data_IF_934553062366
#
_entry.id   IF_934553062366
#
_cell.length_a   1.000
_cell.length_b   1.000
_cell.length_c   1.000
_cell.angle_alpha   90.00
_cell.angle_beta   90.00
_cell.angle_gamma   90.00
#
_symmetry.space_group_name_H-M   'P 1'
#
loop_
_entity.id
_entity.type
_entity.pdbx_description
1 polymer ?
#
# COMPACT_ATOMS: atom_id res chain seq x y z
N UNK A 1 15.46 5.22 2.61
CA UNK A 1 15.85 6.63 3.31
C UNK A 1 14.85 6.44 4.23
N UNK A 2 15.52 6.79 5.53
CA UNK A 2 14.82 6.66 6.94
C UNK A 2 14.32 8.26 7.60
N UNK A 3 13.36 8.35 8.77
CA UNK A 3 12.96 9.77 9.45
C UNK A 3 12.93 9.14 10.52
N UNK A 4 13.58 10.38 11.48
CA UNK A 4 13.90 10.24 12.81
C UNK A 4 12.05 10.76 13.40
N UNK A 5 11.80 9.93 14.30
CA UNK A 5 10.56 10.36 15.10
C UNK A 5 10.83 10.75 16.11
N UNK A 6 10.21 11.43 17.02
CA UNK A 6 10.52 12.09 18.08
C UNK A 6 9.48 11.36 19.14
N UNK A 7 10.01 10.60 19.81
CA UNK A 7 9.55 9.49 20.84
C UNK A 7 10.38 9.52 22.06
N UNK A 8 9.23 9.29 23.23
CA UNK A 8 10.39 9.46 24.78
C UNK A 8 11.03 8.51 24.52
N UNK A 9 12.31 8.04 25.46
CA UNK A 9 13.04 7.05 25.45
C UNK A 9 12.34 5.54 25.22
N UNK A 10 12.57 4.19 24.60
CA UNK A 10 11.77 3.26 25.10
C UNK A 10 11.50 2.57 26.12
N UNK A 11 12.43 3.02 27.51
CA UNK A 11 11.93 2.80 28.91
C UNK A 11 10.83 3.48 29.85
N UNK A 12 11.03 4.95 29.13
CA UNK A 12 9.98 6.00 29.19
C UNK A 12 8.64 5.23 29.21
N UNK A 13 8.89 4.99 27.50
CA UNK A 13 7.51 4.67 27.12
C UNK A 13 6.96 3.65 27.46
N UNK A 14 7.27 2.63 27.84
CA UNK A 14 7.34 1.46 28.18
C UNK A 14 6.59 1.28 29.70
N UNK A 15 7.22 2.26 30.52
CA UNK A 15 6.82 2.42 31.87
C UNK A 15 5.50 3.06 31.79
N UNK A 16 5.23 4.16 31.26
CA UNK A 16 4.13 4.80 31.32
C UNK A 16 2.53 4.11 30.36
N UNK A 17 3.29 3.28 29.61
CA UNK A 17 1.83 2.14 29.25
C UNK A 17 1.60 1.37 30.10
N UNK A 18 3.15 0.80 31.08
CA UNK A 18 2.40 -0.17 31.95
C UNK A 18 1.99 0.40 33.17
N UNK A 19 2.12 1.69 33.50
CA UNK A 19 1.30 2.05 34.41
C UNK A 19 -0.68 2.25 34.07
N UNK A 20 -0.46 2.79 32.60
CA UNK A 20 -1.60 2.63 32.27
C UNK A 20 -2.83 1.73 32.54
N UNK A 21 -1.57 0.60 31.61
CA UNK A 21 -2.31 -0.61 31.74
C UNK A 21 -2.75 -1.07 32.78
N UNK A 22 -1.89 -1.37 33.80
CA UNK A 22 -2.49 -1.80 35.74
C UNK A 22 -3.44 -1.06 35.84
N UNK A 23 -3.62 0.19 35.68
CA UNK A 23 -4.65 0.76 36.30
C UNK A 23 -5.90 0.79 35.47
N UNK A 24 -5.97 0.77 34.28
CA UNK A 24 -7.28 0.42 33.56
C UNK A 24 -7.48 -1.28 33.80
N UNK A 25 -6.87 -2.00 34.16
CA UNK A 25 -7.05 -3.43 34.65
C UNK A 25 -7.47 -3.47 36.25
N UNK A 26 -7.54 -2.49 36.78
CA UNK A 26 -7.74 -2.51 38.30
C UNK A 26 -9.08 -1.52 38.04
N UNK A 27 -9.67 -0.89 36.78
CA UNK A 27 -10.78 -0.17 36.85
C UNK A 27 -11.71 -1.61 36.08
N UNK A 28 -11.30 -2.75 35.82
CA UNK A 28 -12.21 -3.62 35.11
C UNK A 28 -11.76 -3.29 33.64
N UNK A 29 -11.16 -2.24 32.84
CA UNK A 29 -11.01 -2.12 31.84
C UNK A 29 -9.64 -2.52 31.10
N UNK A 30 -8.82 -3.24 31.30
CA UNK A 30 -7.75 -3.82 30.62
C UNK A 30 -7.93 -4.22 29.61
N UNK A 31 -8.91 -4.72 28.84
CA UNK A 31 -9.07 -5.18 27.24
C UNK A 31 -8.36 -4.35 26.35
N UNK A 32 -8.39 -3.15 26.64
CA UNK A 32 -8.15 -2.25 25.72
C UNK A 32 -6.67 -1.65 25.52
N UNK A 33 -6.13 -2.39 26.56
CA UNK A 33 -4.33 -1.71 27.62
C UNK A 33 -3.98 -2.94 28.03
N UNK A 34 -2.94 -3.58 27.72
CA UNK A 34 -2.64 -4.78 28.60
C UNK A 34 -1.36 -5.12 28.16
N UNK A 35 -0.29 -6.05 28.82
CA UNK A 35 0.63 -6.16 28.58
C UNK A 35 1.21 -7.65 28.72
N UNK A 36 1.97 -8.58 28.16
CA UNK A 36 2.11 -10.09 28.55
C UNK A 36 3.49 -10.30 28.22
N UNK A 37 4.38 -11.31 27.88
CA UNK A 37 5.33 -11.40 27.44
C UNK A 37 6.10 -11.46 26.06
N UNK A 38 5.25 -10.55 25.62
CA UNK A 38 5.49 -10.44 24.06
C UNK A 38 5.39 -8.98 23.91
N UNK A 39 5.15 -8.28 24.87
CA UNK A 39 4.89 -7.10 24.90
C UNK A 39 3.93 -6.21 25.06
N UNK A 40 3.79 -4.96 25.20
CA UNK A 40 2.30 -4.19 25.44
C UNK A 40 1.45 -4.10 23.93
N UNK A 41 0.28 -4.20 23.80
CA UNK A 41 -1.23 -4.03 23.44
C UNK A 41 -1.91 -2.91 23.46
N UNK A 42 -2.26 -2.12 22.75
CA UNK A 42 -3.56 -1.65 22.80
C UNK A 42 -4.25 -2.05 21.36
N UNK A 43 -5.75 -2.31 21.87
CA UNK A 43 -6.82 -2.72 20.47
C UNK A 43 -7.75 -2.12 21.08
N UNK A 44 -8.72 -1.60 20.08
CA UNK A 44 -9.42 -0.12 19.67
C UNK A 44 -10.32 -0.66 18.85
N UNK A 45 -11.55 -0.99 18.50
CA UNK A 45 -11.58 -1.43 17.28
C UNK A 45 -12.43 0.56 16.76
N UNK A 46 -12.45 1.22 17.56
CA UNK A 46 -12.96 2.81 16.66
C UNK A 46 -11.76 3.13 16.12
N UNK A 47 -10.97 3.19 16.87
CA UNK A 47 -9.57 4.20 16.60
C UNK A 47 -8.18 3.16 15.99
N UNK A 48 -8.21 2.17 16.59
CA UNK A 48 -7.05 1.27 15.62
C UNK A 48 -6.38 0.29 16.71
N UNK A 49 -5.31 -0.42 16.40
CA UNK A 49 -3.92 -1.56 17.42
C UNK A 49 -2.36 -0.66 17.10
N UNK A 50 -2.43 -1.00 18.21
CA UNK A 50 -0.59 -0.88 18.76
C UNK A 50 -0.17 -1.82 19.22
N UNK A 51 1.07 -2.75 19.25
CA UNK A 51 1.49 -3.09 19.58
C UNK A 51 3.50 -2.20 20.41
N UNK A 52 3.68 -2.30 21.24
CA UNK A 52 5.18 -1.90 21.67
C UNK A 52 6.00 -3.32 22.08
N UNK A 53 7.36 -3.30 21.78
CA UNK A 53 8.14 -4.51 22.79
C UNK A 53 9.69 -4.22 22.88
N UNK A 54 9.96 -4.50 23.85
CA UNK A 54 11.25 -3.96 24.32
C UNK A 54 12.37 -5.78 24.05
N UNK A 55 13.53 -4.99 23.27
CA UNK A 55 14.61 -6.32 22.81
C UNK A 55 15.68 -5.37 23.68
N UNK A 56 17.07 -6.99 23.66
CA UNK A 56 17.84 -6.76 24.23
C UNK A 56 18.78 -5.43 22.83
N UNK A 57 20.19 -5.10 24.05
CA UNK A 57 20.88 -4.10 23.44
C UNK A 57 20.49 -2.78 23.10
N UNK A 58 19.27 -2.52 24.48
CA UNK A 58 18.53 -1.08 23.75
C UNK A 58 17.79 -0.75 22.77
N UNK A 59 17.19 -1.92 22.55
CA UNK A 59 16.32 -1.80 21.07
C UNK A 59 14.94 -2.14 21.36
N UNK A 60 14.06 -1.13 20.73
CA UNK A 60 12.58 -1.15 20.71
C UNK A 60 11.73 -1.43 19.57
N UNK A 61 10.38 -1.82 19.42
CA UNK A 61 10.00 -1.70 18.04
C UNK A 61 8.09 -1.14 18.46
N UNK A 62 8.00 -0.16 17.92
CA UNK A 62 6.42 0.60 17.63
C UNK A 62 5.51 0.31 16.65
N UNK A 63 4.65 -1.01 16.30
CA UNK A 63 4.30 -0.83 15.21
C UNK A 63 2.80 -0.81 15.19
N UNK A 64 1.39 -0.52 14.70
CA UNK A 64 0.34 -0.59 14.52
C UNK A 64 -0.22 -0.28 13.26
N UNK A 65 -1.64 0.35 13.60
CA UNK A 65 -2.21 0.96 12.42
C UNK A 65 -3.39 1.92 12.71
N UNK A 66 -3.78 2.89 12.44
CA UNK A 66 -4.83 3.92 12.61
C UNK A 66 -6.10 3.46 11.56
N UNK A 67 -7.39 3.40 12.53
CA UNK A 67 -8.23 3.12 11.56
C UNK A 67 -8.27 4.21 10.10
N UNK A 68 -8.50 5.51 10.62
CA UNK A 68 -8.74 6.27 9.37
C UNK A 68 -7.63 7.48 9.23
N UNK A 69 -6.23 6.97 9.66
CA UNK A 69 -5.05 7.35 9.52
C UNK A 69 -4.01 6.38 9.23
N UNK A 70 -4.35 5.49 8.06
CA UNK A 70 -3.19 4.51 7.37
C UNK A 70 -2.61 4.81 6.43
N UNK A 71 -1.26 5.12 6.31
CA UNK A 71 0.07 5.00 5.58
C UNK A 71 -0.38 4.86 3.91
N UNK A 72 -1.74 4.26 3.77
CA UNK A 72 -1.77 4.01 2.34
C UNK A 72 -2.98 4.75 2.10
N UNK A 73 -4.09 5.55 2.55
CA UNK A 73 -4.76 6.13 2.50
C UNK A 73 -4.66 7.81 1.18
N UNK A 74 -3.12 7.79 1.59
CA UNK A 74 -2.44 9.18 1.15
C UNK A 74 -1.61 9.09 0.31
N UNK A 75 -0.96 8.08 -0.14
CA UNK A 75 0.01 7.73 -1.14
C UNK A 75 -0.53 6.96 -2.21
N UNK A 76 0.50 7.25 -3.54
CA UNK A 76 0.31 6.72 -4.71
C UNK A 76 1.24 6.89 -5.37
N UNK A 77 2.51 5.50 -5.56
CA UNK A 77 1.71 4.29 -5.04
C UNK A 77 2.11 4.25 -3.17
N UNK A 78 1.55 3.69 -2.28
CA UNK A 78 1.81 3.29 -0.80
C UNK A 78 3.32 2.87 -0.63
N UNK A 79 3.36 3.72 0.71
CA UNK A 79 4.86 3.48 1.05
C UNK A 79 4.45 1.97 1.99
N UNK A 80 5.86 1.40 1.74
CA UNK A 80 6.06 -0.09 2.62
C UNK A 80 6.71 0.26 3.63
N UNK A 81 5.67 0.15 5.09
CA UNK A 81 6.38 0.74 6.37
C UNK A 81 7.82 0.33 6.64
N UNK A 82 8.15 -1.35 6.06
CA UNK A 82 9.09 -2.14 6.45
C UNK A 82 10.55 -2.01 5.55
N UNK A 83 9.95 -0.75 4.67
CA UNK A 83 11.59 -0.10 3.83
C UNK A 83 12.27 -0.14 4.58
N UNK A 84 13.72 -0.85 4.19
CA UNK A 84 14.74 -0.21 4.97
C UNK A 84 14.91 -0.07 6.44
N UNK A 85 13.94 -1.51 7.05
CA UNK A 85 13.94 -1.70 8.52
C UNK A 85 14.90 -2.61 9.04
N UNK A 86 15.30 -2.57 10.13
CA UNK A 86 16.61 -3.64 10.52
C UNK A 86 16.28 -5.46 10.63
N UNK A 87 17.22 -5.84 10.60
CA UNK A 87 17.27 -7.87 10.55
C UNK A 87 16.85 -8.22 11.52
N UNK A 88 17.01 -7.20 13.03
CA UNK A 88 16.54 -7.87 14.01
C UNK A 88 15.04 -7.36 14.53
N UNK A 89 14.22 -6.48 13.32
CA UNK A 89 12.87 -6.66 14.10
C UNK A 89 11.83 -8.25 13.99
N UNK A 90 10.94 -8.12 14.65
CA UNK A 90 10.02 -9.25 14.91
C UNK A 90 9.12 -9.29 13.37
N UNK A 91 10.33 -9.75 12.24
CA UNK A 91 9.85 -10.12 10.96
C UNK A 91 8.54 -10.99 10.90
N UNK A 92 8.82 -11.89 11.73
CA UNK A 92 7.32 -13.35 11.82
C UNK A 92 6.07 -12.54 11.55
N UNK A 93 6.17 -11.74 12.44
CA UNK A 93 4.58 -10.77 13.19
C UNK A 93 4.29 -9.22 11.67
N UNK A 94 5.78 -8.83 11.81
CA UNK A 94 5.87 -7.67 11.03
C UNK A 94 5.07 -8.34 9.29
N UNK A 95 5.85 -9.18 8.99
CA UNK A 95 5.36 -9.31 7.22
C UNK A 95 4.11 -9.65 7.07
N UNK A 96 3.52 -10.84 7.56
CA UNK A 96 2.45 -11.21 6.90
C UNK A 96 1.44 -9.70 7.18
N UNK A 97 1.67 -8.78 8.36
CA UNK A 97 0.15 -7.81 8.33
C UNK A 97 1.04 -6.70 7.12
N UNK A 98 2.30 -6.67 6.97
CA UNK A 98 2.46 -5.53 5.83
C UNK A 98 1.93 -6.34 4.38
N UNK A 99 1.79 -7.63 4.30
CA UNK A 99 1.37 -8.13 3.08
C UNK A 99 -0.12 -8.33 2.75
N UNK A 100 -0.54 -8.04 4.05
CA UNK A 100 -1.82 -7.94 4.00
C UNK A 100 -2.76 -6.81 4.41
N UNK A 101 -2.06 -5.88 4.25
CA UNK A 101 -2.09 -4.13 4.45
C UNK A 101 -2.86 -3.96 5.41
N UNK A 102 -2.15 -4.91 6.67
CA UNK A 102 -2.93 -4.49 8.28
C UNK A 102 -1.78 -3.50 8.57
N UNK A 103 -0.59 -3.18 8.36
CA UNK A 103 0.24 -2.55 8.70
C UNK A 103 0.30 -1.12 8.38
N UNK A 104 0.17 -0.01 9.14
CA UNK A 104 0.32 1.28 9.14
C UNK A 104 1.17 2.01 9.43
N UNK A 105 2.05 1.65 10.30
CA UNK A 105 3.30 1.95 10.54
C UNK A 105 4.36 1.14 11.41
N UNK A 106 5.52 1.40 11.06
CA UNK A 106 6.50 0.52 12.13
C UNK A 106 7.40 1.80 12.50
N UNK A 107 7.94 1.80 13.65
CA UNK A 107 9.44 2.51 14.14
C UNK A 107 10.02 1.69 15.09
N UNK A 108 11.33 1.93 15.05
CA UNK A 108 12.44 1.31 15.90
C UNK A 108 13.17 1.98 15.88
N UNK A 109 13.66 1.66 17.71
CA UNK A 109 14.73 2.26 18.14
C UNK A 109 15.95 1.81 18.36
N UNK A 110 17.04 2.11 17.67
CA UNK A 110 18.33 1.77 18.15
C UNK A 110 19.23 3.06 18.05
N UNK A 111 20.35 2.46 19.23
CA UNK A 111 21.85 3.78 19.17
C UNK A 111 20.82 5.22 19.74
N UNK A 112 20.09 4.85 20.55
CA UNK A 112 19.30 6.09 20.71
C UNK A 112 18.33 7.14 19.96
N UNK A 113 18.38 6.38 19.16
CA UNK A 113 17.49 7.12 18.42
C UNK A 113 15.77 6.16 17.81
N UNK A 114 14.50 6.99 17.37
CA UNK A 114 13.81 6.30 16.85
C UNK A 114 13.75 6.98 15.61
N UNK A 115 13.52 5.63 14.60
CA UNK A 115 13.58 5.81 12.83
C UNK A 115 12.44 5.14 12.67
N UNK A 116 11.43 5.99 11.39
CA UNK A 116 10.71 4.90 10.71
C UNK A 116 11.54 5.23 8.97
N UNK A 117 10.46 4.31 7.94
CA UNK A 117 10.35 4.75 7.02
C UNK A 117 9.85 6.20 6.62
N UNK A 118 10.72 6.92 5.67
CA UNK A 118 10.40 8.28 5.29
C UNK A 118 9.41 7.85 4.33
N UNK A 119 8.40 8.62 4.71
CA UNK A 119 6.60 8.76 3.51
C UNK A 119 7.16 9.99 2.29
N UNK A 120 6.59 9.60 1.30
CA UNK A 120 7.16 10.50 0.26
C UNK A 120 6.03 11.79 0.18
N UNK A 121 5.19 11.63 0.89
CA UNK A 121 4.23 12.74 1.28
C UNK A 121 4.20 12.96 2.92
N UNK A 122 4.05 14.14 3.89
CA UNK A 122 4.14 13.87 4.65
C UNK A 122 2.50 13.72 5.02
N UNK A 123 2.10 12.07 5.29
CA UNK A 123 1.04 11.76 5.52
C UNK A 123 1.23 11.67 7.22
N UNK A 124 0.06 11.65 7.90
CA UNK A 124 0.13 11.38 9.50
C UNK A 124 -0.34 9.95 9.03
N UNK A 125 0.54 8.80 9.52
CA UNK A 125 0.18 7.77 9.89
C UNK A 125 -0.78 7.14 11.17
N UNK A 126 -1.20 8.26 12.19
CA UNK A 126 -1.87 8.04 13.29
C UNK A 126 -1.47 7.66 14.56
N UNK A 127 -0.12 7.68 14.60
CA UNK A 127 0.76 6.53 15.32
C UNK A 127 0.47 7.98 16.50
N UNK A 128 0.80 8.68 16.34
CA UNK A 128 0.53 10.35 17.80
C UNK A 128 -0.77 10.07 18.17
N UNK A 129 -1.75 10.16 17.41
CA UNK A 129 -3.39 9.65 17.98
C UNK A 129 -3.03 8.48 19.00
N UNK A 130 -2.92 7.48 18.53
CA UNK A 130 -3.18 6.38 18.85
C UNK A 130 -1.99 5.89 20.67
N UNK A 131 -1.08 6.58 20.13
CA UNK A 131 -0.04 6.61 21.80
C UNK A 131 0.04 7.84 22.35
N UNK A 132 -1.18 8.66 22.26
CA UNK A 132 -1.01 10.13 22.96
C UNK A 132 -1.43 10.01 24.22
N UNK A 133 -1.67 9.32 24.93
CA UNK A 133 -1.64 9.20 26.19
C UNK A 133 -0.20 8.58 26.89
N UNK A 134 0.85 8.32 26.14
CA UNK A 134 2.17 7.95 26.95
C UNK A 134 3.31 8.91 26.02
N UNK A 135 2.82 9.78 25.54
CA UNK A 135 3.60 10.98 24.86
C UNK A 135 4.37 11.98 25.63
N UNK A 136 3.87 12.36 26.68
CA UNK A 136 4.37 13.64 27.89
C UNK A 136 4.21 12.91 28.98
N UNK A 137 4.39 12.96 30.16
CA UNK A 137 4.10 12.98 31.40
C UNK A 137 2.56 13.61 31.77
N UNK A 138 2.45 14.76 31.54
CA UNK A 138 1.03 15.33 31.36
C UNK A 138 -0.52 14.30 30.95
N UNK A 139 0.47 13.92 29.58
CA UNK A 139 -0.99 13.16 28.96
C UNK A 139 -0.85 12.00 29.45
N UNK A 140 -0.04 11.17 30.12
CA UNK A 140 -0.25 9.87 31.06
C UNK A 140 -0.92 10.51 32.22
N UNK A 141 -0.28 11.22 32.56
CA UNK A 141 -1.39 11.65 34.29
C UNK A 141 -2.39 11.79 33.86
N UNK A 142 -3.23 12.89 32.93
CA UNK A 142 -4.73 13.20 32.18
C UNK A 142 -5.62 11.66 32.11
N UNK A 143 -4.27 10.72 31.62
CA UNK A 143 -5.16 9.45 30.99
C UNK A 143 -5.56 8.50 32.38
N UNK A 144 -4.61 8.64 33.29
CA UNK A 144 -5.06 7.81 34.77
C UNK A 144 -5.55 8.40 35.59
N UNK A 145 -5.72 9.47 35.52
CA UNK A 145 -7.04 10.32 36.22
C UNK A 145 -7.95 10.29 35.91
N UNK A 146 -8.46 10.47 33.76
CA UNK A 146 -9.72 9.86 33.65
C UNK A 146 -9.92 8.45 33.64
N UNK A 147 -9.17 7.47 34.02
CA UNK A 147 -9.75 5.93 34.36
C UNK A 147 -10.85 6.17 35.65
N UNK A 148 -10.48 7.02 36.36
CA UNK A 148 -11.08 6.91 37.65
C UNK A 148 -12.56 7.84 37.73
N UNK A 149 -13.82 7.14 37.99
CA UNK A 149 -14.71 8.00 37.82
C UNK A 149 -14.85 9.58 38.97
N UNK A 150 -15.07 10.42 38.96
CA UNK A 150 -15.15 11.88 39.58
C UNK A 150 -15.73 12.04 40.49
N UNK A 151 -15.85 10.72 41.71
CA UNK A 151 -16.31 10.81 43.11
C UNK A 151 -15.68 11.49 43.98
N UNK A 152 -15.33 12.66 43.90
CA UNK A 152 -15.43 13.79 45.09
C UNK A 152 -13.60 13.95 45.45
N UNK A 153 -13.23 12.90 45.17
CA UNK A 153 -11.18 13.11 45.68
C UNK A 153 -10.55 14.63 45.60
N UNK A 154 -10.60 15.10 46.08
CA UNK A 154 -9.18 16.16 46.08
C UNK A 154 -8.00 15.21 45.60
N UNK A 155 -7.19 16.29 44.97
CA UNK A 155 -6.17 15.61 44.82
C UNK A 155 -5.56 14.13 44.03
N UNK A 156 -6.39 13.56 43.35
CA UNK A 156 -6.80 12.82 42.18
C UNK A 156 -5.37 12.55 41.57
N UNK A 157 -5.09 13.93 41.09
CA UNK A 157 -4.04 14.13 39.83
C UNK A 157 -2.64 14.32 40.11
N UNK A 158 -2.64 14.32 41.61
CA UNK A 158 -1.33 14.35 42.21
C UNK A 158 -0.84 13.06 42.73
N UNK A 159 -1.95 11.86 43.29
CA UNK A 159 -2.19 10.59 43.34
C UNK A 159 -1.75 10.02 41.92
N UNK A 160 -2.20 10.39 41.33
CA UNK A 160 -1.53 10.11 39.14
C UNK A 160 -0.45 10.34 38.88
N UNK A 161 0.05 11.62 39.34
CA UNK A 161 2.01 11.62 39.28
C UNK A 161 2.65 11.16 39.80
N UNK A 162 2.27 10.63 41.62
CA UNK A 162 2.89 10.06 42.35
C UNK A 162 3.03 8.63 41.59
N UNK A 163 1.90 7.86 41.74
CA UNK A 163 2.14 6.60 41.04
C UNK A 163 2.78 6.68 40.02
N UNK A 164 2.91 7.39 39.07
CA UNK A 164 3.60 7.71 37.40
C UNK A 164 4.94 7.50 37.89
N UNK A 165 5.37 8.61 38.79
CA UNK A 165 6.78 8.58 39.03
C UNK A 165 7.20 7.24 40.02
N UNK A 166 6.72 6.43 40.66
CA UNK A 166 6.87 5.04 41.07
C UNK A 166 6.80 4.53 40.24
N UNK A 167 6.39 4.27 39.59
CA UNK A 167 6.17 3.04 38.52
C UNK A 167 7.76 3.73 37.67
N UNK A 168 7.83 5.22 37.34
CA UNK A 168 9.47 5.22 36.64
C UNK A 168 10.43 4.39 37.59
N UNK A 169 10.65 4.28 38.64
CA UNK A 169 11.71 4.00 39.99
C UNK A 169 11.14 2.35 40.42
N UNK A 170 10.57 2.07 40.15
CA UNK A 170 9.93 0.42 39.87
C UNK A 170 9.58 -0.09 41.38
N UNK A 171 8.76 0.98 41.74
CA UNK A 171 8.36 0.97 43.22
C UNK A 171 6.38 1.69 43.64
N UNK A 172 5.83 0.85 42.04
CA UNK A 172 4.64 0.67 42.31
C UNK A 172 4.44 -0.40 43.14
N UNK A 173 3.99 -0.37 43.83
CA UNK A 173 2.77 -1.09 45.32
C UNK A 173 1.17 -1.23 45.47
N UNK A 174 0.62 -2.21 46.12
CA UNK A 174 -0.79 -2.07 46.13
C UNK A 174 -1.19 -0.49 46.84
N UNK A 175 -0.32 -0.23 47.48
CA UNK A 175 -0.83 1.20 48.23
C UNK A 175 -1.00 2.08 47.43
N UNK A 176 -0.14 2.29 46.55
CA UNK A 176 -0.07 3.56 45.55
C UNK A 176 -1.28 3.26 44.95
N UNK A 177 -1.62 1.95 44.09
CA UNK A 177 -2.52 1.59 43.15
C UNK A 177 -4.12 1.99 43.99
N UNK A 178 -4.29 1.69 45.25
CA UNK A 178 -5.16 1.72 46.13
C UNK A 178 -5.86 3.10 46.37
N UNK A 179 -4.57 3.83 46.15
CA UNK A 179 -4.64 5.48 46.29
C UNK A 179 -5.29 6.26 45.32
N UNK A 180 -5.12 6.01 44.40
CA UNK A 180 -5.51 6.24 43.01
C UNK A 180 -6.60 5.62 42.62
N UNK A 181 -6.97 4.03 42.73
CA UNK A 181 -8.51 3.38 42.31
C UNK A 181 -9.67 3.59 43.46
N UNK A 182 -9.08 3.53 44.54
CA UNK A 182 -9.85 3.17 45.75
C UNK A 182 -10.71 2.17 46.22
N UNK A 183 -11.80 1.83 46.84
CA UNK A 183 -12.13 0.60 47.24
C UNK A 183 -13.14 -0.23 46.22
N UNK A 184 -13.50 0.44 45.20
CA UNK A 184 -14.14 -0.66 44.43
C UNK A 184 -13.35 -1.08 43.31
N UNK A 185 -11.61 -1.18 43.16
CA UNK A 185 -10.56 -1.82 42.17
C UNK A 185 -10.34 -3.16 42.47
N UNK A 186 -10.32 -3.49 41.37
CA UNK A 186 -9.52 -4.77 41.71
C UNK A 186 -8.07 -4.74 41.21
N UNK A 187 -7.29 -4.74 42.45
CA UNK A 187 -6.37 -4.45 43.02
C UNK A 187 -5.52 -5.55 42.87
N UNK A 188 -5.53 -7.06 42.86
CA UNK A 188 -4.84 -7.90 42.48
C UNK A 188 -5.09 -8.08 40.95
N UNK A 189 -5.71 -7.64 39.73
CA UNK A 189 -5.29 -7.34 38.76
C UNK A 189 -4.46 -6.60 38.12
N UNK A 190 -4.49 -5.54 39.07
CA UNK A 190 -4.01 -4.29 39.11
C UNK A 190 -2.15 -4.58 38.49
N UNK A 191 -2.35 -5.23 40.10
CA UNK A 191 -0.26 -5.38 40.65
C UNK A 191 0.27 -6.81 39.58
N UNK A 192 -0.60 -7.47 39.33
CA UNK A 192 -0.22 -8.72 38.19
C UNK A 192 -0.01 -8.15 37.14
N UNK A 193 -0.70 -7.42 36.70
CA UNK A 193 -0.08 -6.26 35.22
C UNK A 193 0.87 -5.17 35.43
N UNK A 194 0.65 -4.80 36.71
CA UNK A 194 2.47 -3.57 37.22
C UNK A 194 3.49 -5.16 37.48
N UNK A 195 3.40 -6.01 37.69
CA UNK A 195 4.53 -6.95 37.87
C UNK A 195 4.87 -7.25 36.69
N UNK A 196 4.31 -7.74 35.73
CA UNK A 196 4.42 -8.01 34.26
C UNK A 196 5.09 -6.91 33.55
N UNK A 197 4.45 -5.76 34.05
CA UNK A 197 5.23 -4.67 33.35
C UNK A 197 6.43 -4.17 34.10
N UNK A 198 6.74 -5.01 34.80
CA UNK A 198 8.38 -4.12 35.80
C UNK A 198 8.33 -3.59 36.10
N UNK A 199 7.34 -2.71 36.70
CA UNK A 199 7.02 -1.31 38.04
C UNK A 199 7.03 -1.80 39.16
N UNK A 200 7.21 -2.87 39.59
CA UNK A 200 6.83 -3.39 40.70
C UNK A 200 8.90 -3.45 41.33
N UNK A 201 8.79 -3.48 42.80
CA UNK A 201 10.26 -3.97 43.45
C UNK A 201 10.24 -5.38 42.67
N UNK A 202 11.92 -5.18 42.66
CA UNK A 202 12.52 -6.29 41.85
C UNK A 202 12.02 -7.17 40.76
N UNK A 203 10.92 -6.57 39.82
CA UNK A 203 10.69 -7.00 38.79
C UNK A 203 11.13 -6.06 37.55
N UNK A 204 11.72 -6.82 36.44
CA UNK A 204 11.74 -6.11 34.83
C UNK A 204 10.51 -6.61 34.16
N UNK A 205 10.71 -5.73 32.81
CA UNK A 205 10.11 -5.50 31.83
C UNK A 205 10.27 -6.83 30.98
N UNK A 206 9.57 -7.60 30.24
CA UNK A 206 9.66 -8.01 29.37
C UNK A 206 10.26 -7.58 28.02
N UNK A 207 10.91 -8.78 27.70
CA UNK A 207 11.57 -8.31 26.19
C UNK A 207 11.65 -9.89 25.07
N UNK A 208 11.26 -9.05 23.96
CA UNK A 208 11.51 -10.69 23.23
C UNK A 208 12.58 -10.99 22.84
N UNK A 209 13.04 -11.50 21.85
CA UNK A 209 14.14 -11.71 20.62
C UNK A 209 13.94 -11.25 19.75
N UNK A 210 15.31 -11.00 19.39
CA UNK A 210 15.06 -10.71 17.96
C UNK A 210 14.89 -11.46 17.04
N UNK A 211 14.22 -10.93 16.01
CA UNK A 211 13.64 -11.70 15.00
C UNK A 211 14.34 -11.69 13.74
N UNK A 212 14.42 -12.48 12.50
CA UNK A 212 15.16 -12.92 11.43
C UNK A 212 14.55 -12.28 10.07
N UNK A 213 14.99 -11.28 9.22
CA UNK A 213 14.50 -11.00 8.17
C UNK A 213 14.54 -12.27 7.37
N UNK A 214 13.08 -12.48 6.34
CA UNK A 214 13.45 -13.44 5.70
C UNK A 214 14.28 -12.67 4.17
N UNK A 215 15.10 -13.89 3.30
CA UNK A 215 15.22 -14.11 2.31
C UNK A 215 14.88 -13.13 1.33
N UNK A 216 13.18 -13.46 1.58
CA UNK A 216 12.20 -12.76 0.50
C UNK A 216 11.07 -12.42 1.18
N UNK A 217 10.40 -11.66 1.03
CA UNK A 217 9.33 -10.96 1.54
C UNK A 217 8.33 -10.40 0.54
N UNK A 218 6.65 -10.96 0.79
CA UNK A 218 5.65 -10.16 -0.19
C UNK A 218 5.58 -8.68 0.51
N UNK A 219 5.68 -7.74 -0.59
CA UNK A 219 5.59 -6.41 -0.04
C UNK A 219 4.20 -6.19 -0.01
N UNK A 220 3.19 -6.57 -0.88
CA UNK A 220 1.66 -6.43 -1.04
C UNK A 220 1.36 -7.37 -1.99
N UNK A 221 -0.51 -7.41 -2.17
CA UNK A 221 -1.04 -7.97 -2.45
C UNK A 221 -1.79 -6.89 -3.79
N UNK A 222 -1.45 -6.39 -4.81
CA UNK A 222 -2.15 -5.35 -5.82
C UNK A 222 -3.58 -6.09 -5.36
N UNK A 223 -4.33 -4.76 -5.75
CA UNK A 223 -5.99 -4.82 -5.96
C UNK A 223 -5.30 -4.99 -7.84
N UNK A 224 -6.45 -5.51 -8.69
CA UNK A 224 -6.20 -5.89 -9.95
C UNK A 224 -6.39 -4.55 -10.91
N UNK A 225 -7.16 -3.52 -10.75
CA UNK A 225 -6.88 -2.05 -11.12
C UNK A 225 -5.49 -1.06 -10.15
N UNK A 226 -4.93 -1.75 -9.49
CA UNK A 226 -3.30 -0.98 -9.44
C UNK A 226 -2.39 -2.23 -9.43
N UNK A 227 -2.28 -3.41 -10.25
CA UNK A 227 -1.41 -4.24 -10.62
C UNK A 227 -2.18 -4.31 -11.96
N UNK A 228 -2.57 -4.01 -13.13
CA UNK A 228 -2.68 -3.00 -14.00
C UNK A 228 -2.37 -1.76 -14.48
N UNK A 229 -2.42 -0.78 -13.47
CA UNK A 229 -1.72 0.58 -13.85
C UNK A 229 -0.24 0.72 -13.65
N UNK A 230 0.31 -0.44 -12.70
CA UNK A 230 1.55 -0.75 -12.33
C UNK A 230 2.40 -1.12 -13.96
N UNK A 231 1.75 -2.44 -14.65
CA UNK A 231 1.70 -2.11 -15.99
C UNK A 231 1.91 -1.31 -16.77
N UNK A 232 1.12 -0.49 -17.00
CA UNK A 232 0.56 0.62 -17.69
C UNK A 232 1.81 1.71 -17.70
N UNK A 233 1.95 1.57 -16.75
CA UNK A 233 3.32 3.21 -15.87
C UNK A 233 4.54 2.17 -16.76
N UNK A 234 4.53 0.83 -16.48
CA UNK A 234 5.69 0.31 -17.51
C UNK A 234 5.61 0.31 -18.49
N UNK A 235 4.57 0.35 -19.62
CA UNK A 235 4.41 0.30 -21.13
C UNK A 235 4.63 1.53 -21.78
N UNK A 236 4.33 2.60 -20.43
CA UNK A 236 4.72 4.36 -20.75
C UNK A 236 6.32 4.52 -20.75
N UNK A 237 6.99 3.38 -20.40
CA UNK A 237 8.43 3.77 -19.99
C UNK A 237 9.27 2.83 -20.84
N UNK A 238 8.56 1.40 -21.99
CA UNK A 238 9.10 0.53 -22.70
C UNK A 238 9.28 1.14 -23.62
N UNK A 239 10.39 0.93 -23.98
CA UNK A 239 11.32 1.12 -25.61
C UNK A 239 10.56 -0.44 -26.48
N UNK A 240 9.66 0.24 -27.23
CA UNK A 240 9.55 -0.69 -28.37
C UNK A 240 10.51 -1.31 -29.36
N UNK A 241 10.61 -2.60 -28.96
CA UNK A 241 11.45 -3.74 -29.91
C UNK A 241 10.99 -3.78 -31.12
N UNK A 242 12.35 -3.40 -31.70
CA UNK A 242 12.07 -3.15 -33.45
C UNK A 242 11.99 -4.43 -34.13
N UNK A 243 10.90 -4.48 -34.77
CA UNK A 243 10.15 -5.96 -34.97
C UNK A 243 10.36 -5.46 -36.82
N UNK A 244 10.35 -6.74 -37.83
CA UNK A 244 10.25 -6.78 -39.49
C UNK A 244 8.68 -5.82 -39.70
N UNK A 245 8.92 -5.32 -40.57
CA UNK A 245 6.99 -4.53 -40.63
C UNK A 245 6.35 -5.84 -40.97
N UNK A 246 4.84 -6.03 -40.66
CA UNK A 246 4.24 -7.42 -40.99
C UNK A 246 3.66 -6.69 -43.10
N UNK A 247 3.65 -8.08 -43.95
CA UNK A 247 3.45 -8.24 -45.25
C UNK A 247 2.33 -7.10 -45.63
N UNK A 248 2.22 -6.82 -46.61
CA UNK A 248 0.95 -5.94 -47.32
C UNK A 248 0.18 -6.66 -47.23
N UNK A 249 -1.35 -6.64 -46.71
CA UNK A 249 -2.43 -7.47 -46.89
C UNK A 249 -3.83 -6.82 -47.43
N UNK A 250 -4.50 -7.90 -47.81
CA UNK A 250 -5.86 -7.51 -48.20
C UNK A 250 -6.64 -6.90 -47.69
N UNK A 251 -6.17 -7.24 -46.03
CA UNK A 251 -7.09 -6.68 -44.67
C UNK A 251 -6.88 -5.01 -44.71
N UNK A 252 -5.73 -5.01 -44.98
CA UNK A 252 -4.33 -3.83 -44.57
C UNK A 252 -5.36 -2.46 -45.49
N UNK A 253 -5.67 -2.96 -47.25
CA UNK A 253 -6.29 -2.45 -48.03
C UNK A 253 -7.79 -2.35 -48.18
N UNK A 254 -8.47 -3.07 -47.11
CA UNK A 254 -10.19 -3.57 -46.71
C UNK A 254 -10.15 -2.16 -45.82
N UNK A 255 -9.11 -1.70 -44.87
CA UNK A 255 -9.00 -1.05 -43.42
C UNK A 255 -9.29 0.52 -44.48
N UNK A 256 -8.25 1.13 -45.24
CA UNK A 256 -7.72 1.93 -45.59
C UNK A 256 -8.68 2.63 -46.73
N UNK A 257 -9.11 1.48 -47.90
CA UNK A 257 -10.55 1.48 -48.29
C UNK A 257 -11.48 2.35 -47.54
N UNK A 258 -11.63 1.62 -46.10
CA UNK A 258 -13.52 2.10 -45.35
C UNK A 258 -12.97 3.17 -44.81
N UNK A 259 -11.46 3.95 -44.53
CA UNK A 259 -11.33 4.99 -43.90
C UNK A 259 -10.87 6.19 -44.84
N UNK A 260 -10.70 5.81 -46.20
CA UNK A 260 -10.58 6.87 -46.94
C UNK A 260 -12.07 7.24 -47.16
N UNK A 261 -13.08 6.63 -47.40
CA UNK A 261 -14.85 6.44 -48.32
C UNK A 261 -15.71 7.64 -46.45
N UNK A 262 -14.58 7.63 -45.68
CA UNK A 262 -15.36 8.02 -44.28
C UNK A 262 -14.58 9.24 -44.16
N UNK A 263 -13.47 9.92 -44.96
CA UNK A 263 -13.42 11.16 -44.87
C UNK A 263 -14.18 11.99 -44.84
N UNK A 264 -14.36 13.47 -44.36
CA UNK A 264 -15.42 13.50 -43.94
C UNK A 264 -15.74 15.18 -44.97
N UNK A 265 -14.57 15.42 -45.94
CA UNK A 265 -14.24 16.10 -46.62
C UNK A 265 -14.10 15.34 -48.25
N UNK A 266 -14.02 14.47 -48.33
CA UNK A 266 -13.95 13.47 -49.57
C UNK A 266 -12.22 13.49 -50.07
N UNK A 267 -11.85 14.08 -49.32
CA UNK A 267 -9.93 14.46 -49.44
C UNK A 267 -9.22 12.73 -48.94
N UNK A 268 -9.78 12.09 -49.07
CA UNK A 268 -9.49 10.69 -47.85
C UNK A 268 -8.50 10.91 -46.74
N UNK A 269 -8.37 12.35 -46.49
CA UNK A 269 -8.29 12.69 -44.82
C UNK A 269 -9.11 11.65 -43.64
N UNK A 270 -8.23 10.61 -43.04
CA UNK A 270 -8.95 10.28 -42.02
C UNK A 270 -8.06 9.60 -41.00
N UNK A 271 -8.54 9.59 -39.24
CA UNK A 271 -7.50 9.01 -38.66
C UNK A 271 -7.74 8.12 -37.62
N UNK A 272 -7.14 6.99 -37.66
CA UNK A 272 -7.59 5.67 -36.57
C UNK A 272 -7.08 5.48 -35.76
N UNK A 273 -7.13 6.01 -34.62
CA UNK A 273 -6.47 5.34 -33.50
C UNK A 273 -7.17 4.03 -32.66
N UNK A 274 -6.69 2.65 -32.57
CA UNK A 274 -6.82 1.92 -31.95
C UNK A 274 -6.35 0.95 -31.25
N UNK A 275 -7.19 0.16 -30.34
CA UNK A 275 -6.39 -0.55 -29.20
C UNK A 275 -7.13 -1.76 -29.54
N UNK A 276 -6.53 -3.37 -29.68
CA UNK A 276 -6.72 -4.40 -29.59
C UNK A 276 -6.04 -5.71 -29.13
N UNK A 277 -6.14 -6.61 -27.94
CA UNK A 277 -6.03 -7.81 -27.49
C UNK A 277 -7.17 -9.26 -27.88
N UNK A 278 -6.86 -9.86 -27.85
CA UNK A 278 -7.47 -11.23 -27.46
C UNK A 278 -9.07 -10.88 -27.61
N UNK A 279 -9.70 -10.32 -26.68
CA UNK A 279 -11.26 -10.20 -25.74
C UNK A 279 -11.44 -8.94 -26.10
N UNK A 280 -10.34 -8.00 -26.27
CA UNK A 280 -11.20 -6.19 -26.19
C UNK A 280 -10.79 -5.65 -27.70
N UNK A 281 -11.58 -4.30 -27.69
CA UNK A 281 -11.48 -3.69 -28.53
C UNK A 281 -11.40 -2.15 -28.42
N UNK A 282 -10.80 -0.99 -28.91
CA UNK A 282 -11.66 0.21 -28.11
C UNK A 282 -10.74 0.80 -29.77
N UNK A 283 -11.44 2.38 -29.57
CA UNK A 283 -10.89 3.04 -30.34
C UNK A 283 -11.04 4.82 -29.98
N UNK A 284 -9.92 5.11 -30.21
CA UNK A 284 -9.96 7.02 -29.79
C UNK A 284 -9.97 7.65 -30.96
N UNK A 285 -10.72 9.02 -30.78
CA UNK A 285 -11.01 10.17 -31.62
C UNK A 285 -9.49 10.47 -32.13
N UNK A 286 -8.90 10.12 -33.92
CA UNK A 286 -7.54 11.06 -33.70
C UNK A 286 -8.46 12.52 -34.53
N UNK A 287 -7.16 13.19 -35.05
CA UNK A 287 -7.24 14.40 -35.86
C UNK A 287 -8.44 14.64 -36.54
N UNK A 288 -8.85 13.44 -37.51
CA UNK A 288 -9.97 13.43 -38.45
C UNK A 288 -10.33 12.09 -38.75
N UNK A 289 -11.02 11.71 -37.57
CA UNK A 289 -11.52 10.74 -37.28
C UNK A 289 -12.75 10.31 -38.92
N UNK A 290 -13.30 8.76 -38.38
CA UNK A 290 -14.27 8.45 -39.47
C UNK A 290 -15.70 9.11 -39.10
N UNK A 291 -15.99 9.67 -40.64
CA UNK A 291 -17.38 10.35 -40.50
C UNK A 291 -17.97 9.67 -39.97
N UNK A 292 -19.47 9.71 -39.60
CA UNK A 292 -20.63 8.98 -39.26
C UNK A 292 -21.64 9.45 -40.80
N UNK A 293 -22.42 7.77 -41.14
CA UNK A 293 -23.18 8.48 -42.39
C UNK A 293 -24.45 8.60 -42.10
N UNK A 294 -25.58 10.00 -43.15
CA UNK A 294 -26.58 9.97 -42.87
C UNK A 294 -27.25 8.32 -43.03
N UNK A 295 -28.01 8.02 -41.87
CA UNK A 295 -29.29 6.81 -41.62
C UNK A 295 -28.41 5.72 -41.31
N UNK A 296 -26.68 5.51 -40.88
CA UNK A 296 -25.73 4.49 -40.32
C UNK A 296 -26.13 4.58 -39.05
N UNK A 297 -26.59 3.73 -38.14
CA UNK A 297 -26.60 3.26 -36.63
C UNK A 297 -24.88 3.38 -36.17
N UNK A 298 -24.66 4.30 -35.71
CA UNK A 298 -23.10 4.26 -34.85
C UNK A 298 -22.67 3.03 -34.13
N UNK A 299 -23.64 2.15 -33.87
CA UNK A 299 -23.22 0.90 -33.88
C UNK A 299 -22.77 0.02 -34.61
N UNK A 300 -23.63 0.22 -35.67
CA UNK A 300 -23.18 -0.71 -37.02
C UNK A 300 -21.86 -0.33 -37.83
N UNK A 301 -21.53 1.00 -38.31
CA UNK A 301 -20.10 1.62 -37.98
C UNK A 301 -19.00 1.41 -36.97
N UNK A 302 -18.99 1.51 -35.51
CA UNK A 302 -18.22 0.61 -34.81
C UNK A 302 -18.12 -0.99 -34.98
N UNK A 303 -19.03 -1.54 -35.13
CA UNK A 303 -19.01 -2.99 -35.31
C UNK A 303 -18.16 -3.36 -36.70
N UNK A 304 -18.28 -2.59 -37.95
CA UNK A 304 -17.27 -2.24 -39.13
C UNK A 304 -16.38 -2.20 -38.75
N UNK A 305 -15.78 -1.54 -38.09
CA UNK A 305 -14.59 -1.09 -37.60
C UNK A 305 -13.87 -2.09 -36.74
N UNK A 306 -14.34 -2.11 -35.62
CA UNK A 306 -13.98 -3.59 -34.99
C UNK A 306 -13.92 -4.76 -35.96
N UNK A 307 -14.21 -5.33 -36.67
CA UNK A 307 -14.18 -6.63 -37.91
C UNK A 307 -13.06 -6.35 -38.74
N UNK A 308 -13.08 -5.50 -39.14
CA UNK A 308 -12.43 -4.78 -39.84
C UNK A 308 -10.78 -4.89 -39.72
N UNK A 309 -10.35 -4.26 -38.18
CA UNK A 309 -9.01 -4.19 -37.32
C UNK A 309 -8.56 -5.31 -36.87
N UNK A 310 -10.22 -6.40 -36.65
CA UNK A 310 -9.50 -7.65 -35.92
C UNK A 310 -9.11 -8.43 -36.90
N UNK A 311 -9.79 -8.13 -38.35
CA UNK A 311 -9.00 -9.06 -39.22
C UNK A 311 -7.88 -9.25 -39.78
N UNK A 312 -7.38 -8.00 -39.81
CA UNK A 312 -5.98 -7.11 -40.13
C UNK A 312 -5.63 -7.91 -38.93
N UNK A 313 -5.13 -7.51 -37.40
CA UNK A 313 -4.80 -8.06 -36.89
C UNK A 313 -4.32 -9.80 -36.71
N UNK A 314 -5.06 -10.38 -36.78
CA UNK A 314 -5.04 -11.87 -37.38
C UNK A 314 -4.39 -11.99 -38.02
N UNK A 315 -4.57 -11.29 -39.43
CA UNK A 315 -3.50 -11.54 -40.79
C UNK A 315 -2.03 -11.07 -40.72
N UNK A 316 -2.10 -10.13 -39.87
CA UNK A 316 -0.39 -9.65 -39.16
C UNK A 316 0.20 -10.63 -38.21
N UNK A 317 -0.71 -11.42 -37.73
CA UNK A 317 0.43 -12.34 -36.53
C UNK A 317 1.12 -13.09 -37.24
N UNK A 318 2.12 -13.28 -36.28
CA UNK A 318 3.43 -14.02 -36.27
C UNK A 318 4.06 -14.54 -35.15
N UNK A 319 3.70 -16.01 -34.99
CA UNK A 319 3.94 -16.69 -34.15
C UNK A 319 5.05 -16.48 -33.31
N UNK A 320 6.27 -15.47 -33.87
CA UNK A 320 7.39 -15.52 -33.05
C UNK A 320 7.13 -13.88 -32.68
N UNK A 321 6.80 -12.93 -33.32
CA UNK A 321 6.56 -11.53 -32.86
C UNK A 321 5.40 -11.53 -31.96
N UNK A 322 4.64 -11.77 -31.94
CA UNK A 322 2.88 -11.66 -31.57
C UNK A 322 2.54 -11.23 -32.52
N UNK A 323 1.17 -10.65 -32.11
CA UNK A 323 -0.21 -9.63 -32.95
C UNK A 323 0.63 -7.67 -32.29
N UNK A 324 0.65 -6.72 -32.79
CA UNK A 324 0.22 -5.43 -32.18
C UNK A 324 -0.94 -5.07 -31.32
N UNK A 325 -0.87 -4.67 -30.30
CA UNK A 325 -1.48 -4.13 -29.41
C UNK A 325 -2.44 -2.50 -29.66
N UNK A 326 -1.62 -1.96 -30.01
CA UNK A 326 -2.09 -0.67 -30.41
C UNK A 326 -1.65 -0.11 -32.46
N UNK A 327 -2.71 0.05 -33.10
CA UNK A 327 -2.69 0.73 -34.38
C UNK A 327 -3.00 1.91 -34.64
N UNK A 328 -2.16 2.72 -35.42
CA UNK A 328 -2.22 4.44 -35.78
C UNK A 328 -2.62 3.66 -37.22
N UNK A 329 -3.36 4.13 -38.27
CA UNK A 329 -3.72 4.58 -39.50
C UNK A 329 -3.86 6.05 -39.61
N UNK A 330 -3.16 6.76 -40.89
CA UNK A 330 -3.42 8.08 -41.11
C UNK A 330 -3.83 7.82 -42.75
N UNK A 331 -4.70 8.18 -43.15
CA UNK A 331 -5.01 7.91 -44.79
C UNK A 331 -5.17 9.35 -45.36
N UNK A 332 -4.77 9.85 -46.48
CA UNK A 332 -5.13 11.08 -47.77
C UNK A 332 -5.40 10.07 -49.12
N UNK A 333 -5.81 10.81 -49.84
CA UNK A 333 -6.26 10.66 -51.01
C UNK A 333 -5.15 9.59 -51.80
N UNK A 334 -3.56 9.92 -51.54
CA UNK A 334 -2.29 9.32 -52.35
C UNK A 334 -1.40 8.71 -51.07
N UNK A 335 -1.69 8.87 -49.87
CA UNK A 335 -0.88 7.94 -49.10
C UNK A 335 -1.40 7.60 -48.07
N UNK A 336 -0.56 6.90 -46.92
CA UNK A 336 -1.24 5.94 -45.76
C UNK A 336 -0.01 5.77 -44.96
N UNK A 337 -0.35 6.19 -43.92
CA UNK A 337 0.76 6.13 -42.89
C UNK A 337 0.29 4.93 -41.94
N UNK A 338 1.13 4.01 -41.21
CA UNK A 338 0.98 2.80 -40.37
C UNK A 338 1.89 2.92 -39.21
N UNK A 339 1.46 3.04 -37.96
CA UNK A 339 2.33 3.00 -36.96
C UNK A 339 1.74 2.08 -35.92
N UNK A 340 2.52 0.81 -36.07
CA UNK A 340 2.01 0.00 -34.52
C UNK A 340 2.94 -0.77 -33.78
N UNK A 341 2.32 -0.70 -32.69
CA UNK A 341 2.75 -1.07 -30.95
C UNK A 341 2.55 -1.81 -30.65
N UNK A 342 3.54 -3.15 -30.11
CA UNK A 342 3.68 -4.24 -29.79
C UNK A 342 3.76 -4.00 -28.34
N UNK A 343 4.84 -3.36 -27.48
CA UNK A 343 5.09 -3.47 -26.66
C UNK A 343 5.15 -1.82 -25.65
N UNK A 344 4.50 -0.90 -26.41
CA UNK A 344 5.02 0.26 -25.57
C UNK A 344 3.74 1.04 -25.55
N UNK A 345 3.17 1.75 -24.27
CA UNK A 345 2.16 2.54 -24.53
C UNK A 345 2.07 3.87 -25.95
N UNK A 346 1.47 4.12 -26.66
CA UNK A 346 1.65 5.24 -27.31
C UNK A 346 1.55 6.12 -26.93
N UNK A 347 2.34 7.65 -26.84
CA UNK A 347 1.98 9.06 -26.47
C UNK A 347 0.88 9.29 -27.30
N UNK A 348 0.48 8.90 -28.34
CA UNK A 348 -0.67 9.35 -29.22
C UNK A 348 -2.08 8.81 -28.88
N UNK A 349 -1.92 8.31 -27.36
CA UNK A 349 -3.03 7.25 -27.02
C UNK A 349 -3.06 7.49 -25.66
N UNK A 350 -4.68 8.32 -25.45
CA UNK A 350 -4.43 8.84 -24.28
C UNK A 350 -4.43 7.60 -23.21
N UNK A 351 -4.25 8.25 -21.97
CA UNK A 351 -4.30 7.45 -21.13
C UNK A 351 -5.16 8.06 -20.16
N UNK A 352 -6.46 7.30 -19.56
CA UNK A 352 -7.08 8.08 -18.46
C UNK A 352 -6.87 7.38 -16.49
N UNK A 353 -6.64 6.59 -16.84
CA UNK A 353 -5.84 5.58 -15.33
C UNK A 353 -7.07 5.01 -15.31
N UNK A 354 -8.01 4.62 -15.76
CA UNK A 354 -9.04 4.12 -15.70
C UNK A 354 -9.42 2.63 -16.68
N UNK A 355 -8.80 2.68 -17.88
CA UNK A 355 -9.33 1.81 -18.96
C UNK A 355 -7.84 1.85 -20.03
N UNK A 356 -7.39 0.45 -20.15
CA UNK A 356 -6.24 -0.06 -20.82
C UNK A 356 -6.18 -1.21 -21.43
N UNK A 357 -4.90 -1.98 -21.35
CA UNK A 357 -4.59 -3.25 -21.85
C UNK A 357 -4.78 -4.02 -20.84
N UNK A 358 -5.60 -4.81 -20.29
CA UNK A 358 -5.87 -5.55 -19.51
C UNK A 358 -4.60 -6.72 -19.11
N UNK A 359 -4.25 -6.76 -17.78
CA UNK A 359 -3.46 -8.26 -17.36
C UNK A 359 -3.48 -9.38 -17.99
N UNK A 360 -4.57 -9.63 -17.78
CA UNK A 360 -5.22 -11.25 -18.29
C UNK A 360 -5.14 -10.82 -19.76
N UNK A 361 -5.35 -10.45 -20.90
CA UNK A 361 -5.17 -10.45 -21.58
C UNK A 361 -3.81 -10.28 -22.54
N UNK A 362 -3.17 -9.07 -21.79
CA UNK A 362 -1.76 -8.93 -21.93
C UNK A 362 -1.08 -10.26 -22.11
N UNK A 363 -1.26 -11.24 -20.82
CA UNK A 363 -0.68 -12.30 -20.25
C UNK A 363 -0.60 -13.78 -21.43
N UNK A 364 -1.98 -13.18 -22.08
CA UNK A 364 -1.74 -14.44 -23.28
C UNK A 364 -1.46 -13.88 -24.39
N UNK A 365 -1.13 -12.19 -24.84
CA UNK A 365 -0.36 -11.82 -25.78
C UNK A 365 0.72 -12.31 -25.79
N UNK A 366 1.63 -11.77 -24.84
CA UNK A 366 3.05 -12.17 -24.30
C UNK A 366 3.04 -13.75 -24.23
N UNK A 367 2.11 -14.38 -23.49
CA UNK A 367 2.66 -16.24 -23.78
C UNK A 367 2.49 -16.68 -25.37
N UNK A 368 1.90 -16.17 -25.96
CA UNK A 368 1.96 -16.74 -27.56
C UNK A 368 2.86 -16.25 -28.37
N UNK A 369 3.90 -15.16 -27.88
CA UNK A 369 5.11 -14.87 -28.47
C UNK A 369 5.89 -15.20 -27.76
N UNK A 370 7.24 -15.51 -28.34
CA UNK A 370 8.63 -16.09 -28.59
C UNK A 370 9.43 -15.32 -27.65
N UNK A 371 10.03 -16.04 -26.55
CA UNK A 371 10.74 -14.78 -25.68
C UNK A 371 11.34 -13.75 -25.79
N UNK A 372 12.19 -14.37 -26.31
CA UNK A 372 13.27 -12.76 -27.35
C UNK A 372 12.06 -11.87 -27.29
N UNK A 373 11.01 -12.09 -27.75
CA UNK A 373 10.22 -10.66 -28.39
C UNK A 373 8.98 -9.96 -27.23
N UNK A 374 9.47 -11.20 -25.94
CA UNK A 374 8.64 -10.04 -25.00
C UNK A 374 9.35 -9.30 -24.61
N UNK A 375 8.62 -7.87 -23.77
CA UNK A 375 9.45 -6.63 -23.11
C UNK A 375 9.54 -6.76 -22.01
N UNK A 376 10.88 -6.20 -21.64
CA UNK A 376 10.88 -6.20 -20.17
C UNK A 376 10.17 -6.21 -19.02
N UNK A 377 8.40 -5.26 -19.07
CA UNK A 377 7.32 -6.00 -18.32
C UNK A 377 6.87 -6.57 -18.19
N UNK A 378 6.70 -7.62 -19.39
CA UNK A 378 5.91 -9.53 -19.18
C UNK A 378 6.37 -9.89 -17.80
N UNK A 379 7.32 -9.26 -17.18
CA UNK A 379 7.55 -9.96 -15.75
C UNK A 379 6.82 -9.50 -14.59
N UNK A 380 6.21 -8.26 -14.96
CA UNK A 380 5.22 -7.82 -13.73
C UNK A 380 3.96 -8.37 -14.17
N UNK A 381 3.19 -9.51 -15.28
CA UNK A 381 2.28 -10.06 -15.38
C UNK A 381 1.84 -11.34 -14.40
N UNK A 382 3.07 -11.83 -14.46
CA UNK A 382 3.16 -13.12 -12.77
C UNK A 382 2.54 -12.30 -11.60
N UNK A 383 0.74 -13.37 -11.87
CA UNK A 383 0.17 -12.97 -10.65
C UNK A 383 1.01 -12.97 -9.20
N UNK A 384 2.21 -13.63 -9.10
CA UNK A 384 3.31 -13.83 -8.34
C UNK A 384 4.14 -12.32 -7.96
N UNK A 385 4.26 -11.94 -9.59
CA UNK A 385 5.14 -10.50 -9.39
C UNK A 385 4.62 -9.34 -8.99
N UNK A 386 4.57 -9.53 -7.82
CA UNK A 386 4.04 -7.93 -6.73
C UNK A 386 5.13 -7.55 -6.23
N UNK A 387 6.45 -8.21 -6.38
CA UNK A 387 8.32 -8.03 -5.50
C UNK A 387 8.82 -6.66 -6.14
N UNK A 388 9.12 -5.50 -5.16
CA UNK A 388 10.31 -4.95 -5.21
C UNK A 388 11.77 -5.72 -4.63
N UNK A 389 12.22 -5.65 -5.73
CA UNK A 389 13.86 -6.65 -5.61
C UNK A 389 14.47 -5.81 -4.37
N UNK A 390 15.32 -6.56 -3.59
CA UNK A 390 15.73 -6.06 -2.28
C UNK A 390 16.75 -4.74 -2.73
N UNK A 391 16.50 -3.98 -2.68
CA UNK A 391 17.69 -2.60 -2.86
C UNK A 391 18.54 -2.77 -1.42
#
# INVERSE_FOLDING_TARGET
>A
MLTDVDLPAPGLLWTRWAALSAVLSGAGRGQRWSIDENGARRDDPDTGWARFALLDGRRAVLYGTHREHHARVSADPAADPLTGAPDWLPWADLAPLAETDRLGFVIWHENGRWSRVRYRHPVDDGMAELVAPLLTEEHTVNALHAVVAPAQRRDLRETAADLLHAAVRGEVDAGRLAALLGDRAHLAAALVVARVGGITPGTRPPRIEPGQRPPMRRVRRLSQGEHDRLVWAAMHEATELRRPAPPDTDELGALVSWLQERADGGDGRCSLLAYADATSFSSQSGEHPPADRPGEQRYAAFRRLTELVRALRRAESDPRYGRWLFLRVETSATDVRIERRYDSWPVWWHDDGVSGPWRTNLQEEMEARHPRWRPSWTRLLDPEVAYRPTS
#
